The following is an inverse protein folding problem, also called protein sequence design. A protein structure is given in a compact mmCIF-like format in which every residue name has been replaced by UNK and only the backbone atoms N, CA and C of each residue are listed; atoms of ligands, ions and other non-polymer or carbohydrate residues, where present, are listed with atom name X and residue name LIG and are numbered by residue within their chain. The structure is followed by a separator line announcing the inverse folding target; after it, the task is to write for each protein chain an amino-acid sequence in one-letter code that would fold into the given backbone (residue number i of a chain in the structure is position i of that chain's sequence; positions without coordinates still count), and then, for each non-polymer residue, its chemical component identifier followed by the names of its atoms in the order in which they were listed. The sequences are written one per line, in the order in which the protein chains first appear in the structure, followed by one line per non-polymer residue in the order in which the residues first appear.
data_IF_227098001696
#
_entry.id   IF_227098001696
#
_cell.length_a   1.000
_cell.length_b   1.000
_cell.length_c   1.000
_cell.angle_alpha   90.00
_cell.angle_beta   90.00
_cell.angle_gamma   90.00
#
_symmetry.space_group_name_H-M   'P 1'
#
loop_
_entity.id
_entity.type
_entity.pdbx_description
1 polymer ?
#
# COMPACT_ATOMS: atom_id res chain seq x y z
N UNK A 1 -11.84 0.17 20.18
CA UNK A 1 -9.99 -0.02 19.85
C UNK A 1 -9.46 -1.28 20.54
N UNK A 2 -8.84 -2.60 19.96
CA UNK A 2 -7.90 -3.06 20.93
C UNK A 2 -6.66 -2.21 21.03
N UNK A 3 -6.49 -1.48 22.29
CA UNK A 3 -5.16 -1.16 22.97
C UNK A 3 -4.33 -1.90 23.07
N UNK A 4 -3.54 -2.24 21.88
CA UNK A 4 -2.19 -3.22 22.48
C UNK A 4 -1.36 -2.40 21.94
N UNK A 5 0.04 -2.96 22.53
CA UNK A 5 1.21 -2.48 21.61
C UNK A 5 2.26 -3.83 21.45
N UNK A 6 3.25 -3.67 20.82
CA UNK A 6 4.50 -4.15 20.54
C UNK A 6 5.35 -4.72 21.64
N UNK A 7 6.17 -5.85 21.19
CA UNK A 7 6.80 -6.23 22.63
C UNK A 7 7.70 -7.23 21.68
N UNK A 8 9.55 -7.51 21.66
CA UNK A 8 10.53 -7.97 21.19
C UNK A 8 10.37 -9.27 22.29
N UNK A 9 11.19 -10.10 21.29
CA UNK A 9 11.31 -11.71 21.72
C UNK A 9 11.67 -11.72 23.80
N UNK A 10 11.92 -10.34 24.12
CA UNK A 10 12.39 -10.84 25.09
C UNK A 10 11.88 -9.97 26.38
N UNK A 11 10.49 -10.06 25.65
CA UNK A 11 9.21 -9.18 26.17
C UNK A 11 9.41 -7.63 26.52
N UNK A 12 10.20 -7.20 26.12
CA UNK A 12 10.13 -5.68 26.14
C UNK A 12 9.83 -5.00 24.86
N UNK A 13 9.34 -3.25 25.32
CA UNK A 13 8.06 -2.51 24.95
C UNK A 13 9.53 -1.91 23.99
N UNK A 14 9.67 -1.89 23.02
CA UNK A 14 11.61 -1.63 21.85
C UNK A 14 11.03 -0.42 21.10
N UNK A 15 9.79 0.33 21.11
CA UNK A 15 9.66 1.52 20.01
C UNK A 15 10.43 2.38 20.62
N UNK A 16 9.92 2.82 22.27
CA UNK A 16 11.03 3.76 23.45
C UNK A 16 12.28 3.86 22.96
N UNK A 17 12.93 2.54 22.77
CA UNK A 17 14.53 2.30 22.75
C UNK A 17 14.47 2.95 21.64
N UNK A 18 14.12 3.18 20.12
CA UNK A 18 14.51 3.85 18.99
C UNK A 18 14.43 5.56 19.10
N UNK A 19 13.52 5.65 19.87
CA UNK A 19 13.02 7.20 19.42
C UNK A 19 14.22 8.70 19.91
N UNK A 20 15.26 7.81 20.17
CA UNK A 20 15.80 8.91 20.51
C UNK A 20 16.96 9.44 19.45
N UNK A 21 17.18 8.13 18.67
CA UNK A 21 18.07 8.33 17.48
C UNK A 21 17.20 8.88 16.56
N UNK A 22 15.87 8.27 16.52
CA UNK A 22 14.96 8.47 15.46
C UNK A 22 14.79 10.29 15.37
N UNK A 23 14.47 10.60 16.86
CA UNK A 23 13.95 12.06 17.10
C UNK A 23 15.44 12.80 16.20
N UNK A 24 16.48 12.38 16.58
CA UNK A 24 17.92 13.37 16.89
C UNK A 24 17.74 13.23 14.61
N UNK A 25 17.54 12.30 14.25
CA UNK A 25 17.23 12.28 12.70
C UNK A 25 16.50 13.24 12.20
N UNK A 26 14.98 13.04 12.76
CA UNK A 26 13.83 13.81 11.93
C UNK A 26 14.06 14.86 12.55
N UNK A 27 13.76 15.30 13.80
CA UNK A 27 14.20 16.49 14.27
C UNK A 27 12.33 16.48 15.34
N UNK A 28 12.40 17.17 16.47
CA UNK A 28 11.22 16.88 17.54
C UNK A 28 10.16 17.96 16.99
N UNK A 29 9.95 18.00 16.00
CA UNK A 29 9.13 18.62 15.01
C UNK A 29 8.41 17.35 14.50
N UNK A 30 9.01 16.14 14.00
CA UNK A 30 8.46 15.16 13.41
C UNK A 30 7.95 13.93 14.71
N UNK A 31 8.68 13.64 15.68
CA UNK A 31 8.73 12.61 16.64
C UNK A 31 9.33 13.55 18.13
N UNK A 32 7.94 13.46 19.00
CA UNK A 32 8.11 14.55 20.26
C UNK A 32 7.34 13.53 20.85
N UNK A 33 7.94 12.23 21.60
CA UNK A 33 7.27 11.75 22.59
C UNK A 33 6.77 12.09 23.39
N UNK A 34 7.43 12.93 24.53
CA UNK A 34 6.84 13.70 25.72
C UNK A 34 5.49 14.13 24.86
N UNK A 35 5.07 14.91 23.85
CA UNK A 35 3.71 15.42 23.49
C UNK A 35 2.69 14.27 22.66
N UNK A 36 3.67 13.93 22.66
CA UNK A 36 2.70 12.37 22.37
C UNK A 36 2.05 11.82 23.31
N UNK A 37 3.00 11.06 24.27
CA UNK A 37 1.94 11.44 25.48
C UNK A 37 1.08 11.88 26.44
N UNK A 38 1.45 13.20 26.16
CA UNK A 38 0.58 14.44 26.95
C UNK A 38 -0.68 14.16 26.14
N UNK A 39 -0.59 14.66 24.63
CA UNK A 39 -1.49 15.15 23.44
C UNK A 39 -2.42 13.61 22.97
N UNK A 40 -2.25 12.66 23.20
CA UNK A 40 -2.48 11.68 22.17
C UNK A 40 -2.15 11.69 20.85
N UNK A 41 -1.11 12.30 20.49
CA UNK A 41 -0.47 12.80 19.06
C UNK A 41 0.39 11.13 18.75
N UNK A 42 -0.48 10.84 17.50
CA UNK A 42 0.60 9.64 17.46
C UNK A 42 1.37 9.65 16.61
N UNK A 43 2.36 9.04 16.43
CA UNK A 43 4.01 8.81 15.86
C UNK A 43 3.57 8.33 14.32
N UNK A 44 4.18 9.03 13.49
CA UNK A 44 4.21 9.00 12.31
C UNK A 44 4.29 7.19 11.93
N UNK A 45 3.14 6.71 11.30
CA UNK A 45 3.77 5.26 10.77
C UNK A 45 4.79 4.61 10.33
N UNK A 46 5.62 5.32 9.18
CA UNK A 46 6.69 4.99 8.70
C UNK A 46 8.17 4.94 9.79
N UNK A 47 8.03 5.70 10.78
CA UNK A 47 9.01 5.84 11.97
C UNK A 47 8.61 4.90 13.03
N UNK A 48 7.34 4.08 13.26
CA UNK A 48 7.00 3.07 14.08
C UNK A 48 7.60 1.80 13.16
N UNK A 49 7.65 1.96 12.11
CA UNK A 49 7.75 1.01 11.43
C UNK A 49 9.59 0.51 11.56
N UNK A 50 10.13 1.90 10.97
CA UNK A 50 11.62 2.39 11.69
C UNK A 50 12.28 1.27 12.71
N UNK A 51 11.38 1.48 13.96
CA UNK A 51 11.88 1.09 14.92
C UNK A 51 11.94 -0.36 15.13
N UNK A 52 10.52 -1.14 14.46
CA UNK A 52 10.25 -2.38 14.36
C UNK A 52 11.34 -3.05 13.49
N UNK A 53 11.61 -2.57 11.98
CA UNK A 53 12.54 -2.84 11.31
C UNK A 53 13.77 -3.16 12.29
N UNK A 54 14.95 -2.21 12.44
CA UNK A 54 15.93 -1.84 13.23
C UNK A 54 16.04 -2.82 15.03
N UNK A 55 14.54 -2.90 15.47
CA UNK A 55 14.82 -3.67 16.50
C UNK A 55 14.81 -5.32 15.75
N UNK A 56 14.13 -6.11 14.64
CA UNK A 56 14.56 -7.45 14.10
C UNK A 56 15.63 -7.10 13.26
N UNK A 57 16.50 -6.21 13.18
CA UNK A 57 17.72 -6.19 12.31
C UNK A 57 18.49 -6.49 13.31
N UNK A 58 18.88 -5.59 14.54
CA UNK A 58 19.60 -5.72 15.66
C UNK A 58 19.30 -7.36 16.47
N UNK A 59 18.47 -8.23 15.50
CA UNK A 59 18.38 -9.42 16.09
C UNK A 59 17.67 -9.90 17.46
N UNK A 60 16.71 -9.12 17.44
CA UNK A 60 15.76 -8.85 18.64
C UNK A 60 14.00 -9.49 17.91
N UNK A 61 14.04 -9.89 17.52
CA UNK A 61 13.11 -10.56 16.78
C UNK A 61 12.76 -11.87 17.16
N UNK A 62 11.16 -12.42 16.87
CA UNK A 62 10.18 -11.81 16.84
C UNK A 62 9.49 -10.79 17.58
N UNK A 63 8.94 -9.99 16.67
CA UNK A 63 7.94 -9.24 17.50
C UNK A 63 6.73 -9.61 17.65
N UNK A 64 6.42 -9.29 18.86
CA UNK A 64 4.53 -9.96 19.20
C UNK A 64 3.90 -9.10 19.60
N UNK A 65 2.47 -8.68 19.14
CA UNK A 65 1.63 -7.80 19.40
C UNK A 65 0.92 -8.30 21.15
N UNK A 66 0.80 -7.41 21.61
CA UNK A 66 0.69 -7.90 23.24
C UNK A 66 -1.04 -7.94 23.04
N UNK A 67 -1.66 -9.08 22.95
CA UNK A 67 -3.08 -9.45 22.57
C UNK A 67 -3.39 -9.75 24.12
N UNK A 68 -2.72 -10.75 24.77
CA UNK A 68 -3.07 -11.76 26.20
C UNK A 68 -3.74 -10.71 27.08
N UNK A 69 -3.22 -9.46 27.25
CA UNK A 69 -3.60 -8.87 28.28
C UNK A 69 -5.21 -8.09 27.70
N UNK A 70 -5.53 -7.61 26.70
CA UNK A 70 -6.48 -7.19 25.97
C UNK A 70 -8.00 -7.82 26.10
N UNK A 71 -7.85 -9.59 25.50
CA UNK A 71 -8.35 -10.19 25.05
C UNK A 71 -8.81 -11.08 26.53
N UNK A 72 -8.42 -10.37 27.86
CA UNK A 72 -9.09 -11.17 29.02
C UNK A 72 -10.44 -10.04 29.36
N UNK A 73 -10.55 -9.03 29.31
CA UNK A 73 -12.65 -8.83 28.06
C UNK A 73 -12.73 -9.35 27.61
N UNK A 74 -14.37 -10.05 27.97
CA UNK A 74 -14.77 -10.45 27.13
C UNK A 74 -15.41 -9.64 25.85
N UNK A 75 -15.66 -8.37 26.35
CA UNK A 75 -15.98 -7.08 25.10
C UNK A 75 -15.21 -7.43 24.20
N UNK A 76 -13.62 -6.79 24.45
CA UNK A 76 -12.45 -6.85 23.91
C UNK A 76 -12.31 -8.00 22.69
N UNK A 77 -12.19 -9.26 23.47
CA UNK A 77 -12.25 -10.46 22.51
C UNK A 77 -13.18 -10.25 21.84
N UNK A 78 -14.53 -10.38 21.59
CA UNK A 78 -15.41 -10.20 20.88
C UNK A 78 -15.13 -9.24 19.53
N UNK A 79 -14.81 -7.68 20.18
CA UNK A 79 -14.51 -7.12 19.22
C UNK A 79 -12.93 -7.60 18.33
N UNK A 80 -12.25 -8.25 18.82
CA UNK A 80 -11.15 -8.79 18.08
C UNK A 80 -11.56 -9.78 17.33
N UNK A 81 -12.13 -10.59 17.55
CA UNK A 81 -12.86 -11.53 16.87
C UNK A 81 -13.39 -10.94 15.61
N UNK A 82 -14.12 -9.92 15.52
CA UNK A 82 -15.32 -9.34 14.72
C UNK A 82 -14.45 -8.37 13.62
N UNK A 83 -13.12 -7.82 14.21
CA UNK A 83 -12.60 -7.40 13.39
C UNK A 83 -11.45 -8.16 12.48
N UNK A 84 -11.27 -9.49 12.92
CA UNK A 84 -10.38 -10.45 11.91
C UNK A 84 -11.49 -10.98 11.16
N UNK A 85 -12.47 -11.22 11.57
CA UNK A 85 -13.67 -12.15 10.71
C UNK A 85 -14.23 -10.88 9.51
N UNK A 86 -14.10 -9.99 9.87
CA UNK A 86 -15.14 -8.77 9.30
C UNK A 86 -14.08 -8.09 8.09
N UNK A 87 -12.54 -8.25 8.04
CA UNK A 87 -11.77 -7.65 7.27
C UNK A 87 -10.50 -8.98 6.66
N UNK A 88 -10.39 -9.43 7.32
CA UNK A 88 -8.95 -10.68 7.10
C UNK A 88 -9.39 -12.13 7.63
N UNK A 89 -10.61 -12.57 7.00
CA UNK A 89 -10.65 -13.87 7.75
C UNK A 89 -9.44 -14.82 7.32
N UNK A 90 -8.36 -14.61 6.68
CA UNK A 90 -7.24 -15.45 6.97
C UNK A 90 -6.28 -15.81 7.72
N UNK A 91 -6.20 -14.28 8.71
CA UNK A 91 -5.36 -14.55 10.21
C UNK A 91 -6.23 -15.34 11.02
N UNK A 92 -7.85 -15.28 11.12
CA UNK A 92 -8.33 -15.90 11.98
C UNK A 92 -8.32 -17.53 11.39
N UNK A 93 -8.36 -18.00 10.62
CA UNK A 93 -7.74 -18.95 9.45
C UNK A 93 -6.14 -19.66 10.09
N UNK A 94 -5.57 -18.71 9.90
CA UNK A 94 -3.99 -18.94 10.50
C UNK A 94 -4.33 -19.25 11.89
N UNK A 95 -4.27 -18.64 12.26
CA UNK A 95 -4.87 -18.70 14.35
C UNK A 95 -5.54 -19.97 14.65
N UNK A 96 -6.43 -20.81 14.03
CA UNK A 96 -7.13 -21.86 14.31
C UNK A 96 -6.19 -22.89 13.61
N UNK A 97 -5.21 -23.12 12.54
CA UNK A 97 -4.26 -23.72 11.96
C UNK A 97 -3.54 -24.19 12.78
N UNK A 98 -2.77 -23.00 13.52
CA UNK A 98 -1.97 -22.96 14.37
C UNK A 98 -2.10 -22.91 15.93
N UNK A 99 -3.06 -23.28 16.36
CA UNK A 99 -3.78 -23.37 17.54
C UNK A 99 -2.88 -22.16 18.75
N UNK A 100 -2.95 -21.25 17.85
CA UNK A 100 -2.92 -19.61 18.84
C UNK A 100 -4.24 -19.34 19.05
N UNK A 101 -4.15 -18.98 20.50
CA UNK A 101 -5.10 -18.08 21.06
C UNK A 101 -4.70 -17.23 21.26
N UNK A 102 -5.56 -15.86 20.92
CA UNK A 102 -5.01 -14.83 21.41
C UNK A 102 -5.01 -14.09 22.50
N UNK A 103 -6.03 -14.82 23.55
CA UNK A 103 -6.20 -14.77 24.97
C UNK A 103 -5.21 -15.51 25.69
N UNK A 104 -4.63 -16.63 25.10
CA UNK A 104 -3.48 -17.12 26.03
C UNK A 104 -1.96 -16.97 25.77
N UNK A 105 -1.58 -16.33 24.09
CA UNK A 105 -1.00 -16.93 23.59
C UNK A 105 -0.19 -15.41 22.59
N UNK A 106 0.24 -14.30 22.71
CA UNK A 106 0.33 -13.41 21.53
C UNK A 106 0.82 -13.57 20.82
N UNK A 107 0.49 -13.57 19.19
CA UNK A 107 0.41 -13.85 18.27
C UNK A 107 2.12 -12.67 18.06
N UNK A 108 2.69 -13.49 16.60
CA UNK A 108 3.95 -12.33 16.20
C UNK A 108 3.35 -11.49 15.22
N UNK A 109 3.63 -10.33 15.43
CA UNK A 109 3.78 -9.06 13.87
C UNK A 109 5.23 -9.42 13.32
N UNK A 110 4.57 -9.16 12.15
CA UNK A 110 5.53 -8.68 10.86
C UNK A 110 5.52 -7.51 9.80
N UNK A 111 6.29 -6.75 9.60
CA UNK A 111 6.06 -6.17 8.25
C UNK A 111 5.82 -7.07 7.10
N UNK A 112 5.20 -6.53 5.81
CA UNK A 112 4.66 -7.37 4.95
C UNK A 112 5.56 -6.57 3.49
N UNK A 113 5.49 -7.36 2.33
CA UNK A 113 6.45 -6.51 1.56
C UNK A 113 5.71 -4.87 0.91
N UNK A 114 6.34 -3.99 0.23
CA UNK A 114 5.76 -3.02 -0.16
C UNK A 114 4.73 -3.07 -1.00
N UNK A 115 3.82 -1.84 -0.55
CA UNK A 115 2.92 -1.88 -1.61
C UNK A 115 2.60 -0.16 -1.90
N UNK A 116 2.36 -0.27 -3.60
CA UNK A 116 2.03 1.00 -4.01
C UNK A 116 0.66 1.14 -4.11
N UNK A 117 -0.19 2.56 -3.14
CA UNK A 117 -1.49 3.03 -3.36
C UNK A 117 -1.45 4.27 -3.15
N UNK A 118 -2.83 5.24 -3.09
CA UNK A 118 -2.68 6.37 -2.84
C UNK A 118 -3.91 6.95 -1.63
N UNK A 119 -4.83 5.58 -1.37
CA UNK A 119 -5.54 6.15 -0.37
C UNK A 119 -5.41 5.92 1.04
N UNK A 120 -4.28 5.17 1.28
CA UNK A 120 -4.22 4.69 3.13
C UNK A 120 -3.01 5.21 3.49
N UNK A 121 -2.09 4.88 4.00
CA UNK A 121 -0.79 5.37 4.57
C UNK A 121 0.38 6.12 3.52
N UNK A 122 -0.61 5.78 2.30
CA UNK A 122 0.87 6.27 1.28
C UNK A 122 0.36 6.82 0.48
N UNK A 123 0.82 8.18 -0.43
CA UNK A 123 0.25 8.83 -1.65
C UNK A 123 0.73 8.99 -2.87
N UNK A 124 0.57 7.72 -3.15
CA UNK A 124 0.68 7.16 -4.45
C UNK A 124 0.51 7.55 -5.84
N UNK A 125 0.58 7.78 -6.58
CA UNK A 125 -0.43 8.16 -7.61
C UNK A 125 -0.63 9.10 -8.65
N UNK A 126 -1.50 9.52 -9.58
CA UNK A 126 -1.73 9.88 -10.42
C UNK A 126 -1.68 11.80 -9.50
N UNK A 127 -1.02 12.91 -10.30
CA UNK A 127 -0.94 14.22 -9.99
C UNK A 127 -2.33 14.73 -10.55
N UNK A 128 -3.36 15.10 -9.57
CA UNK A 128 -4.33 15.46 -10.03
C UNK A 128 -5.01 17.12 -9.12
N UNK A 129 -5.45 17.81 -10.25
CA UNK A 129 -6.18 19.19 -9.53
C UNK A 129 -6.81 19.25 -8.38
N UNK A 130 -6.14 20.21 -7.67
CA UNK A 130 -7.33 20.36 -6.35
C UNK A 130 -8.83 21.14 -6.11
N UNK A 131 -9.53 21.57 -5.49
CA UNK A 131 -10.62 22.24 -5.96
C UNK A 131 -9.85 24.06 -5.85
N UNK A 132 -11.15 24.60 -6.20
CA UNK A 132 -10.56 26.34 -6.94
C UNK A 132 -10.84 26.77 -5.37
N UNK A 133 -11.30 26.94 -4.42
CA UNK A 133 -11.41 27.58 -3.17
C UNK A 133 -10.53 27.40 -2.02
N UNK A 134 -9.56 26.10 -2.63
CA UNK A 134 -8.14 26.17 -1.30
C UNK A 134 -7.20 25.75 -1.97
N UNK A 135 -7.37 25.04 -3.62
CA UNK A 135 -5.94 25.11 -3.85
C UNK A 135 -4.96 26.11 -4.15
N UNK A 136 -3.85 26.22 -4.12
CA UNK A 136 -2.91 27.26 -4.15
C UNK A 136 -3.07 27.79 -6.07
N UNK A 137 -2.23 28.59 -6.40
CA UNK A 137 -2.58 28.99 -8.12
C UNK A 137 -1.72 27.50 -8.72
N UNK A 138 -0.46 27.04 -8.07
CA UNK A 138 0.26 26.03 -8.66
C UNK A 138 -0.39 24.89 -8.89
N UNK A 139 -1.17 24.83 -8.07
CA UNK A 139 -2.03 23.32 -7.90
C UNK A 139 -3.13 23.02 -8.49
N UNK A 140 -3.97 24.10 -9.35
CA UNK A 140 -5.53 24.40 -9.55
C UNK A 140 -5.17 24.46 -11.15
N UNK A 141 -5.85 23.40 -11.88
CA UNK A 141 -5.57 23.90 -13.48
C UNK A 141 -7.27 23.26 -13.59
N UNK A 142 -8.03 23.77 -13.13
CA UNK A 142 -9.31 23.94 -13.40
C UNK A 142 -10.60 23.04 -12.77
N UNK A 143 -10.49 22.00 -13.00
CA UNK A 143 -11.55 20.79 -12.46
C UNK A 143 -10.96 19.90 -11.55
N UNK A 144 -11.19 20.19 -10.53
CA UNK A 144 -11.28 19.12 -8.81
C UNK A 144 -10.87 17.51 -9.34
N UNK A 145 -9.99 17.26 -8.62
CA UNK A 145 -9.63 15.75 -9.51
C UNK A 145 -9.13 15.32 -10.69
N UNK A 146 -9.20 16.48 -11.69
CA UNK A 146 -8.58 16.06 -12.96
C UNK A 146 -7.15 16.05 -13.16
N UNK A 147 -6.51 14.54 -13.61
CA UNK A 147 -5.06 14.65 -13.68
C UNK A 147 -4.50 15.86 -15.31
N UNK A 148 -3.47 15.61 -14.97
CA UNK A 148 -3.06 16.59 -16.00
C UNK A 148 -3.00 16.13 -17.42
N UNK A 149 -3.79 15.16 -17.66
CA UNK A 149 -4.44 15.02 -18.99
C UNK A 149 -5.80 15.42 -18.92
N UNK A 150 -6.28 15.97 -19.99
CA UNK A 150 -7.38 16.77 -20.04
C UNK A 150 -8.71 15.68 -19.94
N UNK A 151 -9.95 15.70 -19.47
CA UNK A 151 -11.12 15.15 -19.00
C UNK A 151 -10.91 13.45 -18.31
N UNK A 152 -9.87 13.57 -18.02
CA UNK A 152 -8.88 12.42 -17.53
C UNK A 152 -9.25 12.58 -15.94
N UNK A 153 -9.64 11.52 -15.39
CA UNK A 153 -9.94 11.81 -13.58
C UNK A 153 -9.97 10.86 -12.51
N UNK A 154 -9.55 11.00 -11.43
CA UNK A 154 -8.81 10.10 -11.14
C UNK A 154 -9.54 10.16 -9.08
N UNK A 155 -9.69 8.86 -8.27
CA UNK A 155 -10.44 8.90 -7.19
C UNK A 155 -9.62 7.83 -6.35
N UNK A 156 -9.47 8.05 -5.00
CA UNK A 156 -8.43 6.76 -4.37
C UNK A 156 -7.12 6.39 -4.61
N UNK A 157 -6.93 5.14 -4.64
CA UNK A 157 -6.04 5.41 -5.13
C UNK A 157 -5.40 4.90 -6.88
N UNK A 158 -5.96 5.70 -7.27
CA UNK A 158 -5.92 6.01 -8.37
C UNK A 158 -4.89 7.48 -8.30
N UNK A 159 -5.08 8.36 -7.50
CA UNK A 159 -4.96 9.53 -6.94
C UNK A 159 -3.92 9.87 -5.71
N UNK A 160 -2.47 10.02 -6.30
CA UNK A 160 -1.55 10.34 -5.27
C UNK A 160 -1.55 11.75 -4.61
N UNK A 161 -0.79 12.60 -3.43
CA UNK A 161 -0.64 13.60 -2.79
C UNK A 161 -1.75 13.58 -1.88
N UNK A 162 -2.77 13.17 -1.49
CA UNK A 162 -3.43 13.03 -0.70
C UNK A 162 -4.07 11.65 0.14
N UNK A 163 -2.90 11.45 0.69
CA UNK A 163 -3.29 9.75 1.90
C UNK A 163 -4.34 9.90 2.59
N UNK A 164 -5.00 8.90 3.66
CA UNK A 164 -5.39 8.91 4.36
C UNK A 164 -6.86 8.97 3.89
N UNK A 165 -7.70 8.86 2.58
CA UNK A 165 -8.39 8.93 2.28
C UNK A 165 -9.07 7.80 2.64
N UNK A 166 -8.81 6.26 2.86
CA UNK A 166 -9.29 5.38 3.33
C UNK A 166 -10.70 5.05 2.51
N UNK A 167 -11.69 3.90 2.87
CA UNK A 167 -12.82 3.56 2.34
C UNK A 167 -13.61 5.10 1.92
N UNK A 168 -14.39 5.67 3.35
CA UNK A 168 -14.80 6.29 3.20
C UNK A 168 -14.59 7.83 2.21
N UNK A 169 -13.03 8.08 2.44
CA UNK A 169 -12.48 9.15 1.82
C UNK A 169 -12.34 9.02 -0.26
N UNK A 170 -12.09 7.65 0.14
CA UNK A 170 -12.12 7.18 -1.31
C UNK A 170 -13.63 7.16 -2.17
N UNK A 171 -14.44 6.93 -1.62
CA UNK A 171 -15.82 6.93 -2.03
C UNK A 171 -16.21 8.61 -2.69
N UNK A 172 -15.62 9.55 -1.40
CA UNK A 172 -15.81 10.88 -1.44
C UNK A 172 -15.47 11.18 -2.82
N UNK A 173 -14.02 11.30 -2.59
CA UNK A 173 -13.44 11.23 -3.45
C UNK A 173 -13.72 11.12 -5.10
N UNK A 174 -13.90 9.60 -5.35
CA UNK A 174 -15.27 9.51 -6.36
C UNK A 174 -16.25 10.16 -6.62
N UNK A 175 -16.96 10.68 -5.36
CA UNK A 175 -18.14 12.00 -5.67
C UNK A 175 -17.40 13.43 -6.31
N UNK A 176 -16.33 13.78 -5.71
CA UNK A 176 -16.19 15.16 -6.02
C UNK A 176 -15.25 14.78 -7.31
N UNK A 177 -14.64 13.99 -7.81
CA UNK A 177 -14.34 13.51 -9.58
C UNK A 177 -15.24 13.88 -10.20
N UNK A 178 -16.71 12.97 -10.19
CA UNK A 178 -17.64 12.37 -10.66
C UNK A 178 -18.72 14.19 -10.98
N UNK A 179 -18.84 14.79 -9.58
CA UNK A 179 -19.10 16.28 -9.99
C UNK A 179 -18.10 16.81 -11.12
N UNK A 180 -17.19 17.02 -10.64
CA UNK A 180 -15.74 17.95 -11.29
C UNK A 180 -15.99 17.30 -12.60
N UNK A 181 -16.31 16.03 -13.62
CA UNK A 181 -16.39 15.52 -14.73
C UNK A 181 -17.75 15.34 -15.22
N UNK A 182 -19.07 15.67 -14.96
CA UNK A 182 -20.35 16.34 -15.04
C UNK A 182 -19.85 17.89 -15.99
N UNK A 183 -19.39 18.65 -14.90
CA UNK A 183 -19.21 20.13 -14.87
C UNK A 183 -18.21 20.45 -16.63
N UNK A 184 -17.16 19.51 -16.62
CA UNK A 184 -16.20 19.21 -17.42
C UNK A 184 -16.98 19.01 -18.73
N UNK A 185 -17.55 17.85 -18.98
CA UNK A 185 -19.06 17.99 -19.77
C UNK A 185 -19.60 19.20 -19.87
N UNK A 186 -20.17 19.76 -19.06
CA UNK A 186 -21.35 20.71 -19.55
C UNK A 186 -20.83 22.17 -19.78
N UNK A 187 -19.16 22.49 -19.42
CA UNK A 187 -18.38 23.42 -19.69
C UNK A 187 -18.39 23.21 -21.41
N UNK A 188 -19.09 21.98 -22.18
CA UNK A 188 -18.70 21.59 -23.33
C UNK A 188 -16.89 21.15 -23.57
N UNK A 189 -15.94 20.95 -22.51
CA UNK A 189 -14.75 20.39 -22.80
C UNK A 189 -14.63 19.33 -23.44
N UNK A 190 -15.44 18.07 -23.33
CA UNK A 190 -15.48 17.37 -23.92
C UNK A 190 -15.66 17.13 -25.35
N UNK A 191 -16.38 18.03 -26.00
CA UNK A 191 -16.47 18.26 -27.23
C UNK A 191 -15.22 17.58 -28.15
N UNK A 192 -15.61 17.36 -29.14
CA UNK A 192 -14.19 16.71 -29.95
C UNK A 192 -13.41 15.57 -29.70
N UNK A 193 -13.50 15.31 -28.62
CA UNK A 193 -13.11 14.37 -27.88
C UNK A 193 -13.46 12.41 -28.97
N UNK A 194 -12.82 12.06 -29.67
CA UNK A 194 -13.06 11.21 -30.97
C UNK A 194 -12.01 9.91 -30.84
N UNK A 195 -12.54 8.96 -30.79
CA UNK A 195 -11.48 7.36 -30.80
C UNK A 195 -11.47 7.24 -31.94
N UNK A 196 -10.14 6.98 -32.99
CA UNK A 196 -10.01 6.41 -34.49
C UNK A 196 -10.45 5.11 -34.30
N UNK A 197 -11.14 4.47 -35.62
CA UNK A 197 -10.99 2.91 -35.40
C UNK A 197 -9.34 2.68 -35.43
N UNK A 198 -8.33 3.30 -36.11
CA UNK A 198 -6.99 3.09 -35.92
C UNK A 198 -6.43 2.44 -34.82
N UNK A 199 -6.89 3.64 -33.60
CA UNK A 199 -6.57 3.41 -32.31
C UNK A 199 -7.29 1.95 -31.73
N UNK A 200 -8.54 2.01 -32.33
CA UNK A 200 -9.09 0.70 -31.14
C UNK A 200 -8.91 -0.74 -31.94
N UNK A 201 -7.99 -0.48 -33.59
CA UNK A 201 -7.92 -2.09 -34.07
C UNK A 201 -5.99 -2.02 -33.57
N UNK A 202 -5.61 -1.22 -32.93
CA UNK A 202 -4.03 -1.06 -32.85
C UNK A 202 -4.15 -1.66 -31.12
N UNK A 203 -4.84 -1.14 -30.59
CA UNK A 203 -5.51 -1.89 -29.13
C UNK A 203 -6.07 -3.25 -29.00
N UNK A 204 -6.32 -3.27 -30.02
CA UNK A 204 -7.37 -4.98 -30.23
C UNK A 204 -5.92 -5.95 -30.51
N UNK A 205 -5.31 -5.80 -31.49
CA UNK A 205 -4.05 -6.54 -31.64
C UNK A 205 -3.16 -6.49 -30.31
N UNK A 206 -2.84 -5.59 -29.56
CA UNK A 206 -1.95 -5.84 -28.64
C UNK A 206 -2.62 -5.98 -27.50
N UNK A 207 -3.57 -6.39 -27.33
CA UNK A 207 -4.47 -6.90 -26.54
C UNK A 207 -4.64 -8.82 -26.34
N UNK A 208 -4.90 -8.98 -27.40
CA UNK A 208 -4.94 -10.23 -28.18
C UNK A 208 -3.43 -10.71 -28.27
N UNK A 209 -2.54 -10.04 -29.04
CA UNK A 209 -0.90 -10.65 -28.94
C UNK A 209 -0.84 -11.60 -28.02
N UNK A 210 -1.14 -11.76 -26.88
CA UNK A 210 -0.65 -12.91 -26.05
C UNK A 210 -1.04 -14.14 -26.70
N UNK A 211 -2.24 -14.33 -26.67
CA UNK A 211 -3.43 -15.44 -27.23
C UNK A 211 -2.86 -15.35 -28.40
N UNK A 212 -2.45 -14.75 -29.63
CA UNK A 212 -2.20 -15.40 -30.72
C UNK A 212 -0.62 -16.23 -30.47
N UNK A 213 0.38 -15.59 -29.93
CA UNK A 213 1.42 -15.90 -29.41
C UNK A 213 1.49 -17.58 -29.12
N UNK A 214 0.50 -17.67 -28.05
CA UNK A 214 0.54 -18.91 -27.18
C UNK A 214 -0.11 -20.10 -28.65
N UNK A 215 -1.26 -19.12 -29.05
CA UNK A 215 -1.65 -20.45 -30.59
C UNK A 215 -0.64 -21.05 -31.27
N UNK A 216 0.21 -19.95 -31.49
CA UNK A 216 1.43 -20.12 -32.36
C UNK A 216 2.44 -21.09 -32.13
N UNK A 217 2.79 -21.52 -30.66
CA UNK A 217 3.98 -21.83 -30.05
C UNK A 217 3.93 -22.92 -28.69
N UNK A 218 2.30 -22.73 -28.64
CA UNK A 218 1.95 -23.54 -27.63
C UNK A 218 2.19 -25.63 -28.02
N UNK A 219 2.67 -25.43 -29.19
CA UNK A 219 3.51 -27.04 -29.49
C UNK A 219 4.77 -27.43 -29.51
N UNK A 220 5.64 -26.19 -29.03
CA UNK A 220 6.84 -26.06 -28.34
C UNK A 220 7.12 -26.62 -26.70
N UNK A 221 5.37 -26.71 -26.35
CA UNK A 221 5.91 -27.13 -24.78
C UNK A 221 6.22 -28.73 -24.89
N UNK A 222 6.66 -29.34 -24.06
CA UNK A 222 6.95 -30.93 -24.13
C UNK A 222 7.36 -31.35 -22.51
N UNK A 223 7.29 -30.24 -21.74
CA UNK A 223 6.90 -30.42 -20.43
C UNK A 223 6.10 -29.15 -19.62
N UNK A 224 5.30 -29.37 -18.72
CA UNK A 224 4.74 -28.57 -17.70
C UNK A 224 4.15 -27.13 -18.43
N UNK A 225 5.04 -25.72 -18.08
CA UNK A 225 4.31 -24.73 -18.80
C UNK A 225 6.09 -24.03 -19.53
N UNK A 226 6.46 -24.49 -19.99
CA UNK A 226 8.05 -24.10 -20.28
C UNK A 226 7.94 -24.43 -21.32
N UNK A 227 7.79 -22.62 -22.22
CA UNK A 227 8.14 -22.54 -23.87
C UNK A 227 9.52 -21.50 -24.31
N UNK A 228 9.98 -21.59 -25.00
CA UNK A 228 10.95 -21.10 -25.17
C UNK A 228 11.01 -19.69 -26.40
N UNK A 229 9.71 -19.43 -26.63
CA UNK A 229 9.05 -18.56 -27.33
C UNK A 229 8.28 -17.41 -26.49
N UNK A 230 8.23 -17.87 -25.47
CA UNK A 230 7.23 -17.09 -24.56
C UNK A 230 7.21 -17.39 -22.90
N UNK A 231 6.88 -16.22 -22.01
CA UNK A 231 6.50 -16.37 -20.88
C UNK A 231 5.22 -16.38 -20.58
N UNK A 232 4.77 -17.26 -19.56
CA UNK A 232 3.53 -16.97 -19.17
C UNK A 232 3.22 -15.97 -18.01
N UNK A 233 1.68 -15.55 -17.67
CA UNK A 233 1.63 -14.44 -17.03
C UNK A 233 2.50 -14.76 -15.11
N UNK A 234 2.60 -15.91 -14.91
CA UNK A 234 3.35 -16.50 -13.64
C UNK A 234 4.98 -16.54 -13.65
N UNK A 235 5.20 -16.80 -14.43
CA UNK A 235 6.51 -16.82 -14.52
C UNK A 235 7.32 -15.26 -14.86
N UNK A 236 6.49 -14.44 -15.47
CA UNK A 236 6.70 -12.99 -15.45
C UNK A 236 6.43 -12.18 -14.34
N UNK A 237 5.20 -12.43 -13.53
CA UNK A 237 5.27 -12.25 -12.02
C UNK A 237 6.19 -12.58 -11.37
N UNK A 238 6.55 -13.55 -11.63
CA UNK A 238 8.15 -14.40 -10.07
C UNK A 238 8.67 -13.30 -10.44
N UNK A 239 9.19 -12.83 -11.97
CA UNK A 239 10.49 -12.50 -12.02
C UNK A 239 10.12 -11.14 -11.89
N UNK A 240 9.18 -10.52 -12.26
CA UNK A 240 8.89 -9.30 -11.41
C UNK A 240 9.11 -9.23 -10.19
N UNK A 241 8.47 -9.69 -9.21
CA UNK A 241 8.80 -10.17 -7.62
C UNK A 241 9.75 -10.07 -7.31
N UNK A 242 10.50 -11.01 -7.70
CA UNK A 242 12.08 -10.97 -7.39
C UNK A 242 13.04 -9.47 -7.53
N UNK A 243 12.85 -9.23 -8.98
CA UNK A 243 13.53 -7.88 -9.18
C UNK A 243 13.02 -6.77 -8.08
N UNK A 244 11.51 -6.67 -8.13
CA UNK A 244 11.15 -5.22 -6.84
C UNK A 244 11.76 -5.72 -5.95
N UNK A 245 11.60 -6.79 -5.62
CA UNK A 245 12.05 -7.18 -4.00
C UNK A 245 13.57 -7.10 -3.68
N UNK A 246 14.42 -7.47 -4.27
CA UNK A 246 16.21 -7.68 -4.03
C UNK A 246 16.52 -6.18 -4.63
N UNK A 247 15.90 -5.38 -5.41
CA UNK A 247 16.52 -4.15 -6.12
C UNK A 247 15.76 -2.92 -5.78
N UNK A 248 14.72 -3.32 -5.38
CA UNK A 248 13.31 -1.73 -5.02
C UNK A 248 13.01 -1.81 -3.84
N UNK A 249 13.97 -2.19 -2.87
CA UNK A 249 13.95 -1.93 -1.36
C UNK A 249 12.69 -2.92 -1.09
N UNK A 250 12.49 -4.25 -1.26
CA UNK A 250 11.81 -5.41 -1.15
C UNK A 250 11.93 -5.48 0.39
N UNK A 251 11.10 -6.84 1.36
CA UNK A 251 11.52 -6.97 2.22
C UNK A 251 12.61 -7.66 2.65
N UNK A 252 13.31 -8.68 1.51
CA UNK A 252 14.43 -9.10 1.63
C UNK A 252 15.72 -8.91 1.81
N UNK A 253 15.58 -7.60 1.36
CA UNK A 253 16.84 -6.50 1.56
C UNK A 253 16.56 -5.54 3.05
N UNK A 254 15.47 -5.77 3.44
CA UNK A 254 14.95 -4.91 4.90
C UNK A 254 14.72 -3.51 4.04
N UNK A 255 14.29 -3.56 3.22
CA UNK A 255 13.52 -1.95 2.39
C UNK A 255 14.90 -1.12 2.32
N UNK A 256 15.80 -1.22 1.99
CA UNK A 256 17.32 -0.58 1.96
C UNK A 256 17.35 -0.82 -0.05
N UNK A 257 17.68 0.21 -0.47
CA UNK A 257 17.92 -0.15 -1.52
C UNK A 257 19.23 1.54 -1.35
N UNK A 258 19.63 1.56 -3.21
CA UNK A 258 20.67 2.29 -3.35
C UNK A 258 20.46 2.84 -5.07
N UNK A 259 21.33 4.43 -5.61
CA UNK A 259 21.41 4.41 -6.81
C UNK A 259 21.78 3.20 -7.85
N UNK A 260 22.84 2.40 -7.27
CA UNK A 260 23.50 1.37 -8.44
C UNK A 260 22.07 -0.21 -8.37
N UNK A 261 21.57 -0.30 -7.17
CA UNK A 261 20.64 -1.18 -7.13
C UNK A 261 19.06 -1.19 -7.90
N UNK A 262 18.79 0.49 -8.32
CA UNK A 262 17.73 1.12 -8.92
C UNK A 262 17.95 0.60 -10.41
N UNK A 263 18.94 0.78 -10.92
CA UNK A 263 19.60 0.55 -11.98
C UNK A 263 19.67 -0.49 -12.65
N UNK A 264 20.03 -1.49 -11.50
CA UNK A 264 20.15 -2.94 -12.10
C UNK A 264 18.28 -3.52 -12.27
N UNK A 265 17.50 -2.57 -11.40
CA UNK A 265 16.09 -3.12 -11.50
C UNK A 265 15.33 -2.39 -12.78
N UNK A 266 15.99 -1.31 -13.29
CA UNK A 266 15.50 -0.72 -14.56
C UNK A 266 16.32 -1.49 -16.04
#
# INVERSE_FOLDING_TARGET
HLKTYTQNCLGEEYESNWFPELQKMVGKEYLDPEASHLTHRPIPTCLRNHALINEVNAGRGPIHMVTMQAFQDPHMEEVGWENFLGMTIGQAVLWAATDVDPKNENPELTTSEPYVMGSHATGCGGWASGPEDISPPEYFWGYNRMMTIEGLFGAGDAVGGTPHAFSSGSFTEGRLAAKAACKYIDDGKAEGITVSDEQVDRRKEEIFKPLEHYKTYRNEIVAGDVNPHYINPRQGLDRLQKLMDEYCAGSTVNYMTNEKLLNIGL
#
